data_IF_512726364775
#
_entry.id   IF_512726364775
#
_cell.length_a   1.000
_cell.length_b   1.000
_cell.length_c   1.000
_cell.angle_alpha   90.00
_cell.angle_beta   90.00
_cell.angle_gamma   90.00
#
_symmetry.space_group_name_H-M   'P 1'
#
loop_
_entity.id
_entity.type
_entity.pdbx_description
1 polymer ?
#
# COMPACT_ATOMS: atom_id res chain seq x y z
N UNK A 1 -11.86 -34.28 -5.92
CA UNK A 1 -12.63 -34.82 -4.34
C UNK A 1 -12.23 -33.36 -3.76
N UNK A 2 -12.77 -32.56 -2.64
CA UNK A 2 -12.03 -31.35 -1.79
C UNK A 2 -12.01 -32.02 -0.97
N UNK A 3 -10.82 -31.57 -0.81
CA UNK A 3 -9.94 -32.05 0.47
C UNK A 3 -10.14 -31.13 1.65
N UNK A 4 -10.39 -32.32 2.82
CA UNK A 4 -10.88 -31.45 4.30
C UNK A 4 -9.64 -30.86 4.48
N UNK A 5 -10.22 -29.17 4.11
CA UNK A 5 -9.16 -28.24 4.84
C UNK A 5 -9.29 -28.05 6.37
N UNK A 6 -8.40 -29.04 7.15
CA UNK A 6 -7.81 -28.33 8.57
C UNK A 6 -7.25 -26.85 8.32
N UNK A 7 -7.55 -26.33 9.50
CA UNK A 7 -6.91 -25.13 10.09
C UNK A 7 -5.25 -25.12 9.98
N UNK A 8 -4.71 -24.20 10.01
CA UNK A 8 -3.26 -24.25 9.80
C UNK A 8 -3.08 -24.47 11.27
N UNK A 9 -1.40 -24.87 11.54
CA UNK A 9 -0.85 -25.36 12.80
C UNK A 9 -1.03 -24.18 13.69
N UNK A 10 -0.57 -23.90 15.34
CA UNK A 10 -0.51 -22.69 15.87
C UNK A 10 0.49 -21.93 15.18
N UNK A 11 1.28 -22.57 15.31
CA UNK A 11 2.58 -21.44 14.86
C UNK A 11 2.67 -20.64 13.66
N UNK A 12 1.50 -21.69 12.28
CA UNK A 12 1.41 -20.85 10.92
C UNK A 12 0.69 -19.66 11.68
N UNK A 13 -0.41 -20.13 12.51
CA UNK A 13 -1.68 -19.09 12.97
C UNK A 13 -1.11 -17.71 13.49
N UNK A 14 -0.18 -18.05 14.04
CA UNK A 14 0.52 -17.23 15.33
C UNK A 14 0.99 -16.56 14.44
N UNK A 15 2.07 -16.82 13.53
CA UNK A 15 3.52 -15.76 12.73
C UNK A 15 2.22 -14.98 11.35
N UNK A 16 1.21 -15.56 10.95
CA UNK A 16 0.38 -14.54 10.09
C UNK A 16 -0.57 -13.05 10.85
N UNK A 17 -0.86 -13.54 12.15
CA UNK A 17 -1.43 -12.61 13.09
C UNK A 17 -0.36 -11.75 13.45
N UNK A 18 1.13 -12.73 13.39
CA UNK A 18 2.16 -11.23 14.14
C UNK A 18 2.40 -10.30 12.53
N UNK A 19 2.51 -10.73 11.91
CA UNK A 19 3.10 -9.96 10.68
C UNK A 19 2.03 -8.90 10.18
N UNK A 20 0.49 -9.42 10.55
CA UNK A 20 -0.51 -8.21 10.32
C UNK A 20 -0.52 -7.34 11.00
N UNK A 21 -0.23 -7.84 12.54
CA UNK A 21 -0.27 -6.40 13.96
C UNK A 21 1.16 -5.76 13.73
N UNK A 22 2.05 -6.45 13.09
CA UNK A 22 3.52 -5.79 13.11
C UNK A 22 3.82 -4.93 12.15
N UNK A 23 3.26 -5.33 10.72
CA UNK A 23 3.42 -4.87 9.83
C UNK A 23 3.15 -2.36 9.68
N UNK A 24 3.86 -1.84 9.46
CA UNK A 24 4.10 -0.58 9.27
C UNK A 24 4.24 0.00 8.31
N UNK A 25 3.73 0.96 7.71
CA UNK A 25 4.40 2.22 7.15
C UNK A 25 5.82 3.07 7.19
N UNK A 26 6.43 2.11 6.80
CA UNK A 26 7.90 3.05 6.73
C UNK A 26 8.33 4.16 6.07
N UNK A 27 9.32 4.70 6.62
CA UNK A 27 9.76 5.87 5.96
C UNK A 27 10.97 6.11 6.01
N UNK A 28 11.93 5.61 7.12
CA UNK A 28 13.16 5.52 6.95
C UNK A 28 13.65 4.75 7.17
N UNK A 29 14.74 3.98 5.40
CA UNK A 29 15.61 3.31 4.92
C UNK A 29 16.52 3.21 5.17
N UNK A 30 17.46 2.30 5.18
CA UNK A 30 19.16 1.91 5.37
C UNK A 30 19.51 2.57 4.17
N UNK A 31 20.30 3.38 3.80
CA UNK A 31 20.73 3.63 2.59
C UNK A 31 21.64 2.63 2.28
N UNK A 32 21.71 2.97 0.83
CA UNK A 32 22.90 1.64 -0.04
C UNK A 32 22.63 0.06 -0.03
N UNK A 33 21.34 -0.57 1.10
CA UNK A 33 21.25 -1.30 0.86
C UNK A 33 19.77 -2.11 0.06
N UNK A 34 20.76 -3.06 -0.78
CA UNK A 34 19.63 -3.22 -1.76
C UNK A 34 18.39 -4.72 -1.04
N UNK A 35 17.25 -4.64 -1.81
CA UNK A 35 16.85 -6.14 -1.78
C UNK A 35 16.92 -6.77 -2.93
N UNK A 36 17.75 -8.17 -2.31
CA UNK A 36 17.61 -9.04 -2.66
C UNK A 36 16.91 -9.18 -3.94
N UNK A 37 17.13 -10.01 -5.06
CA UNK A 37 16.12 -10.03 -6.72
C UNK A 37 15.39 -11.15 -5.99
N UNK A 38 15.79 -12.41 -5.26
CA UNK A 38 14.72 -13.75 -4.44
C UNK A 38 14.04 -13.20 -3.51
N UNK A 39 14.25 -12.27 -2.49
CA UNK A 39 13.56 -11.84 -1.80
C UNK A 39 12.29 -11.00 -2.35
N UNK A 40 12.44 -10.12 -3.44
CA UNK A 40 11.54 -9.04 -4.20
C UNK A 40 10.52 -9.77 -4.88
N UNK A 41 10.97 -11.29 -5.43
CA UNK A 41 10.20 -12.27 -6.07
C UNK A 41 9.47 -13.12 -5.48
N UNK A 42 9.50 -13.33 -4.29
CA UNK A 42 8.97 -13.56 -3.36
C UNK A 42 7.94 -12.88 -2.82
N UNK A 43 7.92 -11.53 -2.66
CA UNK A 43 7.02 -10.49 -2.21
C UNK A 43 5.95 -10.33 -3.49
N UNK A 44 6.61 -10.24 -4.76
CA UNK A 44 5.76 -10.28 -6.33
C UNK A 44 4.89 -11.16 -6.61
N UNK A 45 5.36 -12.46 -5.91
CA UNK A 45 4.20 -13.61 -6.14
C UNK A 45 3.61 -13.66 -5.31
N UNK A 46 3.66 -13.39 -4.04
CA UNK A 46 2.68 -13.24 -2.89
C UNK A 46 1.83 -12.29 -2.91
N UNK A 47 1.88 -10.92 -3.86
CA UNK A 47 1.01 -9.90 -4.08
C UNK A 47 0.34 -10.53 -5.55
N UNK A 48 0.80 -11.36 -6.16
CA UNK A 48 -0.02 -12.00 -7.50
C UNK A 48 -0.71 -12.90 -7.06
N UNK A 49 -0.56 -13.34 -5.85
CA UNK A 49 -1.70 -14.67 -5.38
C UNK A 49 -2.72 -14.17 -4.62
N UNK A 50 -3.04 -12.72 -4.67
CA UNK A 50 -4.19 -11.91 -4.05
C UNK A 50 -4.95 -12.42 -5.08
N UNK A 51 -6.59 -12.36 -4.16
CA UNK A 51 -7.87 -12.44 -4.48
C UNK A 51 -8.35 -11.37 -5.96
N UNK A 52 -8.97 -11.87 -6.71
CA UNK A 52 -9.45 -10.46 -7.74
C UNK A 52 -10.73 -10.62 -8.02
N UNK A 53 -11.69 -10.25 -8.78
CA UNK A 53 -13.14 -10.22 -8.69
C UNK A 53 -12.81 -10.95 -10.34
N UNK A 54 -13.83 -11.58 -10.66
CA UNK A 54 -13.73 -12.76 -11.60
C UNK A 54 -12.22 -13.06 -12.13
N UNK A 55 -11.58 -13.49 -10.96
CA UNK A 55 -9.99 -14.38 -11.21
C UNK A 55 -9.49 -13.32 -12.28
N UNK A 56 -9.59 -12.11 -12.56
CA UNK A 56 -9.57 -10.71 -13.53
C UNK A 56 -7.68 -10.63 -13.19
N UNK A 57 -7.19 -10.62 -12.02
CA UNK A 57 -5.89 -10.51 -11.72
C UNK A 57 -5.32 -9.17 -12.84
N UNK A 58 -6.08 -8.04 -12.48
CA UNK A 58 -6.48 -6.75 -13.53
C UNK A 58 -4.35 -5.80 -12.69
N UNK A 59 -3.82 -6.18 -11.97
CA UNK A 59 -2.66 -5.69 -11.17
C UNK A 59 -1.64 -5.63 -12.16
N UNK A 60 -0.72 -4.62 -12.10
CA UNK A 60 0.30 -4.68 -13.11
C UNK A 60 1.37 -4.14 -11.89
N UNK A 61 2.74 -4.25 -11.38
CA UNK A 61 3.95 -4.26 -10.49
C UNK A 61 4.92 -3.35 -11.47
N UNK A 62 5.26 -2.32 -11.60
CA UNK A 62 6.11 -1.16 -12.25
C UNK A 62 7.38 -0.71 -11.27
N UNK A 63 8.02 -1.78 -11.53
CA UNK A 63 9.43 -1.05 -10.31
C UNK A 63 10.12 -0.12 -11.03
N UNK A 64 10.89 1.06 -9.85
CA UNK A 64 11.12 2.42 -10.47
C UNK A 64 12.64 2.54 -9.42
N UNK A 65 13.77 1.92 -10.47
CA UNK A 65 14.74 2.02 -10.01
C UNK A 65 15.51 3.23 -10.25
N UNK A 66 15.70 4.10 -11.27
CA UNK A 66 15.95 5.22 -11.85
C UNK A 66 15.92 6.20 -11.03
N UNK A 67 16.89 6.83 -10.27
CA UNK A 67 17.25 7.51 -8.84
C UNK A 67 16.41 9.58 -9.54
N UNK A 68 16.72 9.67 -10.91
CA UNK A 68 16.04 10.97 -11.79
C UNK A 68 14.79 10.64 -11.73
N UNK A 69 14.08 9.71 -12.13
CA UNK A 69 13.00 9.43 -12.13
C UNK A 69 12.17 9.60 -10.59
N UNK A 70 12.41 8.72 -9.91
CA UNK A 70 12.47 8.67 -7.94
C UNK A 70 12.34 10.13 -8.00
N UNK A 71 13.85 10.95 -8.00
CA UNK A 71 13.60 12.22 -7.49
C UNK A 71 12.38 13.58 -8.29
N UNK A 72 11.87 13.24 -9.70
CA UNK A 72 11.28 14.08 -10.00
C UNK A 72 9.40 13.74 -9.28
N UNK A 73 9.32 12.19 -8.95
CA UNK A 73 8.00 11.92 -8.76
C UNK A 73 7.84 12.83 -6.98
N UNK A 74 9.09 12.40 -6.23
CA UNK A 74 9.41 13.03 -5.58
C UNK A 74 9.26 14.84 -5.21
N UNK A 75 9.43 15.28 -6.38
CA UNK A 75 9.20 16.91 -6.64
C UNK A 75 7.39 16.91 -6.51
N UNK A 76 6.91 16.30 -7.24
CA UNK A 76 5.27 16.17 -6.91
C UNK A 76 4.81 15.84 -5.37
N UNK A 77 5.46 14.77 -5.01
CA UNK A 77 5.08 14.76 -3.54
C UNK A 77 5.44 15.80 -2.60
N UNK A 78 6.25 16.75 -2.41
CA UNK A 78 6.82 17.94 -1.91
C UNK A 78 5.72 19.02 -2.54
N UNK A 79 5.46 19.05 -3.43
CA UNK A 79 4.45 20.17 -4.17
C UNK A 79 3.13 19.56 -3.22
N UNK A 80 2.38 18.39 -3.40
CA UNK A 80 1.00 17.94 -2.79
C UNK A 80 1.34 18.12 -1.48
N UNK A 81 2.31 17.70 -0.92
CA UNK A 81 2.47 18.05 0.86
C UNK A 81 2.11 19.29 0.97
N UNK A 82 2.56 20.13 0.48
CA UNK A 82 2.68 21.74 1.05
C UNK A 82 1.29 22.14 0.52
N UNK A 83 0.22 22.27 -0.86
CA UNK A 83 -1.45 21.97 -0.88
C UNK A 83 -1.55 21.64 0.09
N UNK A 84 -1.47 20.52 0.91
CA UNK A 84 -2.22 19.64 1.92
C UNK A 84 -2.09 19.63 3.21
N UNK A 85 -1.02 20.56 3.40
CA UNK A 85 -0.54 21.16 5.01
C UNK A 85 -1.63 22.46 5.32
N UNK A 86 -1.98 23.37 3.78
CA UNK A 86 -3.10 24.34 4.00
C UNK A 86 -4.70 24.30 4.27
N UNK A 87 -4.92 23.00 4.25
CA UNK A 87 -5.66 22.46 4.58
C UNK A 87 -5.97 21.94 6.06
N UNK A 88 -4.59 22.40 6.77
CA UNK A 88 -4.83 22.36 8.49
C UNK A 88 -4.64 23.57 9.11
N UNK A 89 -5.53 24.55 9.93
CA UNK A 89 -5.16 25.24 10.99
C UNK A 89 -4.19 24.92 12.40
N UNK A 90 -3.56 26.35 12.40
CA UNK A 90 -2.93 25.95 13.91
C UNK A 90 -3.63 25.29 14.70
N UNK A 91 -2.77 24.22 15.31
CA UNK A 91 -1.52 23.95 15.73
C UNK A 91 -0.88 22.38 14.66
N UNK A 92 -2.06 22.14 14.01
CA UNK A 92 -2.32 21.08 13.42
C UNK A 92 -1.51 21.03 12.20
N UNK A 93 -1.07 22.24 11.50
CA UNK A 93 -0.47 22.53 9.82
C UNK A 93 1.08 22.51 10.72
N UNK A 94 1.55 22.85 11.66
CA UNK A 94 2.67 22.82 12.05
C UNK A 94 3.49 21.69 12.50
N UNK A 95 2.06 20.81 12.86
CA UNK A 95 2.09 18.69 13.46
C UNK A 95 2.81 18.14 12.12
N UNK A 96 1.30 18.87 11.02
CA UNK A 96 1.48 17.78 9.96
C UNK A 96 2.97 18.07 9.09
N UNK A 97 3.64 19.00 9.33
CA UNK A 97 4.41 19.68 8.50
C UNK A 97 6.19 19.14 9.08
N UNK A 98 5.91 18.44 9.91
CA UNK A 98 6.60 17.76 10.99
C UNK A 98 6.83 16.74 11.17
N UNK A 99 6.05 16.22 9.98
CA UNK A 99 5.76 14.39 9.53
C UNK A 99 6.38 14.15 8.98
N UNK A 100 7.62 13.03 8.15
CA UNK A 100 7.88 12.35 7.60
C UNK A 100 6.74 11.12 6.73
N UNK A 101 6.81 11.85 5.85
CA UNK A 101 5.36 10.85 5.33
C UNK A 101 6.07 10.27 4.01
N UNK A 102 7.15 10.51 3.37
CA UNK A 102 7.63 9.54 2.47
C UNK A 102 9.40 9.13 2.51
N UNK A 103 9.93 8.10 1.77
CA UNK A 103 11.21 7.99 1.50
C UNK A 103 11.39 7.35 0.14
N UNK A 104 10.49 8.09 -0.99
CA UNK A 104 11.03 8.02 -1.94
C UNK A 104 12.37 7.63 -2.58
N UNK A 105 13.26 8.67 -2.43
CA UNK A 105 14.68 8.49 -2.35
C UNK A 105 15.66 7.38 -1.90
N UNK A 106 14.91 7.64 -0.61
CA UNK A 106 16.21 6.53 0.56
C UNK A 106 15.99 4.77 0.52
N UNK A 107 14.64 4.52 -0.01
CA UNK A 107 14.45 3.27 -0.26
C UNK A 107 15.51 2.68 -1.37
N UNK A 108 15.51 1.29 -1.11
CA UNK A 108 16.08 0.71 -2.15
C UNK A 108 15.53 0.81 -3.34
N UNK A 109 14.15 0.49 -4.05
CA UNK A 109 13.57 1.06 -4.71
C UNK A 109 12.25 1.24 -4.68
N UNK A 110 11.67 1.76 -6.15
CA UNK A 110 9.69 1.99 -5.37
C UNK A 110 8.99 0.96 -6.64
N UNK A 111 8.24 0.29 -6.29
CA UNK A 111 6.97 0.02 -6.91
C UNK A 111 5.91 0.64 -7.25
N UNK A 112 5.28 0.64 -8.25
CA UNK A 112 4.06 1.42 -8.06
C UNK A 112 3.23 0.60 -8.83
N UNK A 113 2.31 -0.06 -8.10
CA UNK A 113 0.87 -1.01 -8.32
C UNK A 113 -0.14 -0.07 -9.44
N UNK A 114 -0.30 -0.75 -10.34
CA UNK A 114 -1.47 -0.34 -11.04
C UNK A 114 -2.41 -1.23 -11.74
N UNK A 115 -3.77 -0.58 -11.88
CA UNK A 115 -4.63 -1.64 -12.25
C UNK A 115 -5.01 -1.07 -13.79
N UNK A 116 -5.05 -2.09 -14.62
CA UNK A 116 -5.38 -2.68 -16.13
C UNK A 116 -6.86 -2.43 -16.13
N UNK A 117 -7.58 -1.58 -16.75
CA UNK A 117 -9.18 -1.19 -16.82
C UNK A 117 -9.16 -1.25 -18.05
N UNK A 118 -8.66 -1.78 -19.29
CA UNK A 118 -8.34 -1.52 -20.50
C UNK A 118 -9.33 -3.16 -21.01
N UNK A 119 -10.50 -3.25 -21.71
CA UNK A 119 -11.46 -4.55 -21.66
C UNK A 119 -10.58 -5.69 -22.01
N UNK A 120 -10.96 -6.66 -21.51
CA UNK A 120 -9.91 -8.34 -21.31
C UNK A 120 -11.65 -9.14 -21.74
N UNK A 121 -11.79 -9.29 -23.01
CA UNK A 121 -12.78 -10.26 -23.63
C UNK A 121 -13.90 -9.46 -23.43
N UNK A 122 -14.95 -10.26 -22.96
CA UNK A 122 -16.39 -9.63 -23.11
C UNK A 122 -16.82 -9.20 -22.12
N UNK A 123 -16.51 -9.72 -20.87
CA UNK A 123 -17.05 -9.08 -19.65
C UNK A 123 -16.02 -9.84 -18.61
N UNK A 124 -15.58 -8.86 -17.27
CA UNK A 124 -15.23 -9.52 -16.12
C UNK A 124 -16.57 -9.77 -15.46
N UNK A 125 -16.65 -11.27 -14.84
CA UNK A 125 -17.31 -11.54 -14.16
C UNK A 125 -17.41 -10.78 -12.52
N UNK A 126 -18.75 -10.23 -12.46
CA UNK A 126 -18.46 -9.77 -11.22
C UNK A 126 -18.43 -8.15 -10.95
N UNK A 127 -17.57 -7.58 -12.14
CA UNK A 127 -17.54 -6.14 -12.55
C UNK A 127 -18.54 -5.47 -13.15
N UNK A 128 -19.49 -5.85 -13.56
CA UNK A 128 -20.30 -5.39 -14.20
C UNK A 128 -21.25 -4.10 -13.74
N UNK A 129 -21.45 -4.75 -12.17
CA UNK A 129 -22.59 -3.98 -11.48
C UNK A 129 -21.79 -2.87 -10.66
N UNK A 130 -20.02 -3.34 -10.27
CA UNK A 130 -19.29 -2.60 -9.52
C UNK A 130 -17.65 -2.53 -10.43
N UNK A 131 -17.84 -1.39 -11.30
CA UNK A 131 -16.17 -1.69 -11.75
C UNK A 131 -15.48 -1.26 -11.25
N UNK A 132 -15.40 -0.51 -9.90
CA UNK A 132 -14.49 -0.27 -8.96
C UNK A 132 -14.00 -1.33 -8.02
N UNK A 133 -14.90 -2.83 -8.66
CA UNK A 133 -13.98 -3.82 -7.94
C UNK A 133 -13.02 -4.67 -8.73
N UNK A 134 -12.49 -3.99 -10.18
CA UNK A 134 -10.84 -4.14 -10.26
C UNK A 134 -9.45 -3.11 -9.08
N UNK A 135 -9.86 -2.14 -9.04
CA UNK A 135 -9.45 -1.32 -8.30
C UNK A 135 -8.95 -2.01 -6.76
N UNK A 136 -10.34 -1.92 -6.60
CA UNK A 136 -9.96 -2.86 -4.99
C UNK A 136 -9.35 -4.13 -5.24
N UNK A 137 -9.37 -5.01 -6.18
CA UNK A 137 -8.71 -6.23 -6.30
C UNK A 137 -7.28 -5.91 -6.43
N UNK A 138 -6.67 -4.69 -7.11
CA UNK A 138 -5.14 -4.16 -7.05
C UNK A 138 -4.92 -3.84 -5.92
N UNK A 139 -6.17 -3.14 -4.78
CA UNK A 139 -5.23 -3.07 -3.40
C UNK A 139 -5.14 -4.64 -2.64
N UNK A 140 -6.01 -5.22 -2.96
CA UNK A 140 -5.93 -6.72 -2.27
C UNK A 140 -4.36 -7.28 -2.60
N UNK A 141 -3.73 -7.24 -3.50
CA UNK A 141 -2.11 -7.35 -4.25
C UNK A 141 -1.14 -6.81 -3.29
N UNK A 142 -1.95 -5.28 -3.04
CA UNK A 142 -0.52 -4.76 -2.47
C UNK A 142 -0.68 -4.56 -0.88
N UNK A 143 -1.87 -5.46 -0.29
CA UNK A 143 -1.89 -5.82 1.08
C UNK A 143 -1.33 -6.83 1.03
N UNK A 144 -1.26 -7.79 0.30
CA UNK A 144 -0.46 -9.18 0.05
C UNK A 144 1.01 -8.71 -0.12
N UNK A 145 1.40 -7.83 -0.71
CA UNK A 145 2.73 -7.68 -0.95
C UNK A 145 3.78 -7.04 0.26
N UNK A 146 2.36 -6.03 1.07
CA UNK A 146 3.45 -5.19 2.23
C UNK A 146 3.19 -6.34 3.34
N UNK A 147 2.13 -7.14 3.42
CA UNK A 147 2.57 -8.77 4.22
C UNK A 147 4.17 -9.88 4.12
N UNK A 148 4.12 -10.08 2.77
CA UNK A 148 5.02 -10.76 2.42
C UNK A 148 6.41 -9.51 3.02
N UNK A 149 6.60 -8.67 2.01
CA UNK A 149 7.66 -7.55 2.82
C UNK A 149 7.65 -7.52 4.51
N UNK A 150 7.06 -7.41 5.19
CA UNK A 150 7.33 -7.87 7.00
C UNK A 150 7.71 -8.89 7.11
N UNK A 151 7.24 -9.70 6.38
CA UNK A 151 7.33 -11.53 7.13
C UNK A 151 9.05 -11.21 6.31
N UNK A 152 9.48 -10.52 5.53
CA UNK A 152 11.02 -11.05 4.85
C UNK A 152 11.85 -9.79 5.63
N UNK A 153 11.40 -8.97 6.18
CA UNK A 153 12.24 -8.06 7.01
C UNK A 153 12.17 -6.99 6.07
N UNK A 154 11.53 -7.15 5.27
CA UNK A 154 11.45 -5.45 4.37
C UNK A 154 10.11 -4.31 4.61
N UNK A 155 10.69 -3.37 4.56
CA UNK A 155 10.27 -2.87 5.02
C UNK A 155 9.73 -1.63 3.59
N UNK A 156 7.67 -1.51 3.73
CA UNK A 156 7.35 -0.70 2.72
C UNK A 156 6.68 0.70 3.53
N UNK A 157 6.36 1.00 2.70
CA UNK A 157 5.82 2.90 2.75
C UNK A 157 4.93 3.22 1.61
N UNK A 158 3.40 3.23 1.91
CA UNK A 158 2.55 3.67 0.89
C UNK A 158 2.67 5.32 0.93
N UNK A 159 3.06 5.96 -0.31
CA UNK A 159 2.95 7.17 -0.62
C UNK A 159 1.74 7.88 -1.68
N UNK A 160 0.72 8.16 -0.86
CA UNK A 160 -0.24 8.68 -1.53
C UNK A 160 -0.21 10.04 -1.77
N UNK A 161 0.46 10.60 -1.27
CA UNK A 161 0.51 12.48 -1.77
C UNK A 161 1.37 12.73 -2.51
N UNK A 162 1.18 12.23 -3.89
CA UNK A 162 1.35 11.75 -4.79
C UNK A 162 0.68 12.51 -6.36
N UNK A 163 0.73 13.70 -7.65
CA UNK A 163 -0.51 13.37 -8.49
C UNK A 163 -0.52 12.12 -9.48
N UNK A 164 -1.38 11.63 -9.56
CA UNK A 164 -1.73 10.33 -10.05
C UNK A 164 -1.57 10.57 -11.84
N UNK A 165 -1.57 11.94 -12.08
CA UNK A 165 -1.26 12.28 -13.26
C UNK A 165 0.62 12.35 -13.42
N UNK A 166 1.10 12.90 -12.66
CA UNK A 166 2.73 12.90 -12.54
C UNK A 166 3.12 11.10 -12.38
N UNK A 167 3.17 10.61 -11.89
CA UNK A 167 2.72 9.13 -12.03
C UNK A 167 2.46 8.38 -13.71
N UNK A 168 1.68 8.80 -13.82
CA UNK A 168 0.91 7.90 -15.89
C UNK A 168 2.15 8.49 -16.58
N UNK A 169 2.60 9.73 -16.29
CA UNK A 169 3.82 10.48 -17.36
C UNK A 169 5.04 10.03 -17.18
N UNK A 170 5.81 9.92 -15.56
CA UNK A 170 7.01 9.26 -15.35
C UNK A 170 6.91 8.22 -15.68
N UNK A 171 5.58 7.14 -15.33
CA UNK A 171 5.77 6.04 -15.66
C UNK A 171 5.28 5.41 -16.83
N UNK A 172 5.21 6.28 -17.63
CA UNK A 172 4.77 5.81 -19.48
C UNK A 172 3.91 5.13 -19.38
N UNK A 173 2.81 5.00 -18.29
CA UNK A 173 1.50 4.32 -18.25
C UNK A 173 0.48 4.65 -19.63
N UNK A 174 -0.08 3.83 -20.22
CA UNK A 174 -0.88 3.80 -21.14
C UNK A 174 -2.32 4.48 -20.85
N UNK A 175 -3.47 4.42 -22.13
CA UNK A 175 -4.86 5.04 -21.11
C UNK A 175 -4.99 3.49 -21.35
N UNK A 176 -6.01 3.62 -19.96
CA UNK A 176 -6.90 3.00 -19.33
C UNK A 176 -6.05 1.44 -17.98
N UNK A 177 -4.87 2.08 -18.06
CA UNK A 177 -4.06 1.96 -16.91
C UNK A 177 -3.95 2.95 -16.08
N UNK A 178 -4.52 2.75 -14.54
CA UNK A 178 -3.96 3.81 -13.68
C UNK A 178 -2.87 3.21 -12.03
N UNK A 179 -2.37 4.31 -11.97
CA UNK A 179 -1.48 4.28 -10.74
C UNK A 179 -2.67 3.96 -9.38
N UNK A 180 -2.39 2.98 -8.47
CA UNK A 180 -3.53 2.40 -7.52
C UNK A 180 -2.14 3.01 -6.08
N UNK A 181 -0.85 2.22 -6.10
CA UNK A 181 -0.58 2.71 -5.16
C UNK A 181 1.45 2.49 -5.75
N UNK A 182 1.99 3.88 -4.72
CA UNK A 182 3.16 4.44 -5.07
C UNK A 182 3.94 3.76 -3.75
N UNK A 183 4.60 2.86 -3.62
CA UNK A 183 4.97 1.97 -2.48
C UNK A 183 7.20 2.12 -2.49
N UNK A 184 7.29 2.73 -2.11
CA UNK A 184 8.80 2.61 -1.33
C UNK A 184 9.45 0.92 -0.58
N UNK A 185 10.17 0.42 -1.27
CA UNK A 185 10.24 -0.67 -0.29
C UNK A 185 12.09 -0.90 -0.80
N UNK A 186 12.86 -1.35 1.07
CA UNK A 186 13.86 -1.49 1.52
C UNK A 186 14.21 -1.82 2.40
N UNK A 187 14.96 -2.26 2.93
CA UNK A 187 15.61 -2.62 4.50
C UNK A 187 15.10 -1.26 5.47
N UNK A 188 14.35 -1.52 6.35
CA UNK A 188 14.03 -0.15 7.37
C UNK A 188 15.19 -0.13 8.22
N UNK A 189 15.06 1.40 8.41
CA UNK A 189 16.43 1.57 10.01
C UNK A 189 15.60 0.33 11.20
N UNK A 190 14.48 0.52 11.23
CA UNK A 190 13.72 0.02 12.37
C UNK A 190 12.16 -0.37 12.05
N UNK A 191 11.69 -1.15 12.29
CA UNK A 191 10.01 -1.37 12.65
C UNK A 191 9.57 -0.47 13.78
N UNK A 192 8.73 0.13 13.87
CA UNK A 192 7.88 1.20 14.88
C UNK A 192 7.28 -0.01 15.52
N UNK A 193 7.54 0.04 16.70
CA UNK A 193 6.10 -0.46 17.83
C UNK A 193 4.54 -0.60 17.60
N UNK A 194 4.50 1.17 17.34
CA UNK A 194 3.04 1.48 17.27
C UNK A 194 2.77 1.75 15.74
N UNK A 195 2.02 2.14 15.49
CA UNK A 195 1.75 3.31 13.64
C UNK A 195 1.97 4.90 14.22
N UNK A 196 3.27 4.87 13.39
CA UNK A 196 3.45 6.30 13.87
C UNK A 196 2.78 7.72 13.54
N UNK A 197 1.49 7.61 13.66
CA UNK A 197 0.16 8.63 13.32
C UNK A 197 0.13 8.25 15.09
N UNK A 198 -0.15 7.28 15.30
CA UNK A 198 -0.91 6.81 16.90
C UNK A 198 0.21 7.28 17.79
N UNK A 199 1.34 6.90 17.53
CA UNK A 199 2.51 7.68 18.51
C UNK A 199 2.63 9.25 18.24
N UNK A 200 2.48 9.69 17.27
CA UNK A 200 2.82 10.87 17.31
C UNK A 200 1.42 11.73 17.63
N UNK A 201 0.61 11.16 18.70
CA UNK A 201 -0.94 11.30 18.48
C UNK A 201 -2.29 12.37 17.60
N UNK A 202 -1.57 11.88 16.08
CA UNK A 202 -2.58 12.55 15.50
C UNK A 202 -3.69 11.95 15.26
N UNK A 203 -4.03 10.66 15.44
CA UNK A 203 -5.47 9.97 15.96
C UNK A 203 -5.00 8.16 15.78
N UNK A 204 -5.76 8.53 17.19
CA UNK A 204 -5.61 6.59 17.78
C UNK A 204 -6.12 5.80 17.18
N UNK A 205 -5.92 4.77 16.72
CA UNK A 205 -6.95 3.75 16.15
C UNK A 205 -8.43 3.25 17.32
N UNK A 206 -9.06 3.13 16.48
CA UNK A 206 -10.21 2.89 16.57
C UNK A 206 -10.81 1.52 17.21
N UNK A 207 -11.35 1.30 18.59
CA UNK A 207 -11.60 0.16 18.84
C UNK A 207 -12.51 -0.89 17.74
N UNK A 208 -12.46 -1.82 18.11
CA UNK A 208 -12.68 -2.77 17.34
C UNK A 208 -14.42 -3.14 17.29
N UNK A 209 -14.93 -3.09 18.35
CA UNK A 209 -16.38 -2.69 18.68
C UNK A 209 -17.37 -1.56 17.99
N UNK A 210 -16.27 -0.66 17.59
CA UNK A 210 -16.67 1.11 16.81
C UNK A 210 -16.77 0.24 15.43
N UNK A 211 -16.39 -0.66 15.14
CA UNK A 211 -16.21 -0.45 13.17
C UNK A 211 -16.88 -2.44 13.33
N UNK A 212 -17.52 -2.91 13.82
CA UNK A 212 -18.61 -3.92 13.81
C UNK A 212 -19.93 -3.53 14.24
N UNK A 213 -20.72 -4.19 12.90
CA UNK A 213 -22.47 -3.53 13.41
C UNK A 213 -22.74 -5.03 12.37
N UNK A 214 -23.97 -5.05 13.74
CA UNK A 214 -24.53 -6.42 12.89
C UNK A 214 -25.88 -5.71 12.34
N UNK A 215 -26.73 -6.67 11.61
CA UNK A 215 -27.37 -6.55 11.13
C UNK A 215 -28.19 -5.18 10.19
N UNK A 216 -26.98 -4.50 9.98
CA UNK A 216 -27.02 -3.36 8.95
C UNK A 216 -27.27 -2.04 9.31
N UNK A 217 -27.60 -1.84 10.68
CA UNK A 217 -27.99 -0.84 11.70
C UNK A 217 -26.19 0.04 11.90
N UNK A 218 -25.82 0.91 10.75
CA UNK A 218 -24.80 1.54 11.15
C UNK A 218 -24.75 2.41 12.08
N UNK A 219 -23.99 2.57 13.21
CA UNK A 219 -24.18 3.07 14.53
C UNK A 219 -23.90 4.56 13.70
N UNK A 220 -24.23 5.75 13.82
CA UNK A 220 -24.18 6.98 13.82
C UNK A 220 -22.62 7.49 14.35
N UNK A 221 -21.65 8.03 13.98
CA UNK A 221 -20.75 8.67 15.01
C UNK A 221 -20.85 9.60 15.47
N UNK A 222 -21.14 9.91 16.83
CA UNK A 222 -21.25 10.99 17.91
C UNK A 222 -19.76 11.36 17.19
N UNK A 223 -20.07 13.23 17.37
CA UNK A 223 -19.00 13.98 16.53
C UNK A 223 -17.91 14.30 17.67
#
# INVERSE_FOLDING_TARGET
MPQEVAAFGDDARHAIYEVIRTRRDVRHFAPGREVADDVLERILDAAHHAPSVGFSQPWGFVLVRDAAQRTRIRDSFLRCREREAERFSEPRRTQYRSFRLEGIVDAALNVCVVVDLRPRGEAVLGATAAPEMLRFSACCAVQNLWLAARAEGIGVGWVSIVEPGVLRDELALPDGVEPIAYLCVGHPIAFRSQPMLEELQWKPRRALADVVHDGGRFRDRTP
#
